data_IF_120291974889
#
_entry.id   IF_120291974889
#
_cell.length_a   1.000
_cell.length_b   1.000
_cell.length_c   1.000
_cell.angle_alpha   90.00
_cell.angle_beta   90.00
_cell.angle_gamma   90.00
#
_symmetry.space_group_name_H-M   'P 1'
#
loop_
_entity.id
_entity.type
_entity.pdbx_description
1 polymer ?
#
# COMPACT_ATOMS: atom_id res chain seq x y z
N UNK A 1 15.85 26.91 1.49
CA UNK A 1 15.17 26.81 -0.19
C UNK A 1 13.72 26.23 -0.13
N UNK A 2 13.07 27.11 -1.25
CA UNK A 2 12.03 27.12 -1.70
C UNK A 2 12.05 26.30 -2.71
N UNK A 3 10.93 25.01 -2.45
CA UNK A 3 10.58 24.11 -2.78
C UNK A 3 10.12 24.55 -4.21
N UNK A 4 10.74 24.51 -5.20
CA UNK A 4 9.95 25.24 -6.35
C UNK A 4 9.08 24.27 -7.03
N UNK A 5 7.85 25.16 -6.95
CA UNK A 5 6.65 24.77 -7.67
C UNK A 5 6.95 24.85 -8.99
N UNK A 6 7.13 23.04 -9.67
CA UNK A 6 7.24 23.14 -11.11
C UNK A 6 6.13 23.78 -11.88
N UNK A 7 5.81 24.75 -12.50
CA UNK A 7 4.84 25.32 -13.06
C UNK A 7 3.95 24.16 -14.41
N UNK A 8 4.26 22.94 -13.80
CA UNK A 8 2.81 21.92 -14.39
C UNK A 8 2.75 21.01 -13.41
N UNK A 9 1.96 21.18 -11.90
CA UNK A 9 2.17 19.46 -11.56
C UNK A 9 1.27 18.80 -12.33
N UNK A 10 1.70 17.41 -12.93
CA UNK A 10 1.48 16.49 -13.35
C UNK A 10 0.00 16.07 -12.45
N UNK A 11 -1.04 15.50 -12.92
CA UNK A 11 -2.49 15.09 -11.96
C UNK A 11 -1.53 13.45 -11.44
N UNK A 12 -0.50 13.37 -11.53
CA UNK A 12 0.18 12.15 -11.15
C UNK A 12 0.70 12.14 -9.27
N UNK A 13 1.09 13.52 -9.06
CA UNK A 13 1.85 13.45 -7.85
C UNK A 13 2.41 14.95 -7.76
N UNK A 14 2.67 15.40 -6.25
CA UNK A 14 3.15 16.56 -5.56
C UNK A 14 4.61 16.53 -6.18
N UNK A 15 5.34 15.38 -5.61
CA UNK A 15 6.58 15.14 -5.91
C UNK A 15 6.80 13.55 -6.76
N UNK A 16 6.74 14.26 -7.65
CA UNK A 16 7.75 12.72 -8.88
C UNK A 16 8.77 12.58 -8.80
N UNK A 17 9.33 11.24 -8.54
CA UNK A 17 10.71 10.61 -8.58
C UNK A 17 10.92 9.75 -9.77
N UNK A 18 11.26 10.05 -10.44
CA UNK A 18 11.64 9.30 -12.03
C UNK A 18 12.78 9.00 -11.87
N UNK A 19 13.97 9.65 -11.76
CA UNK A 19 15.82 9.53 -12.01
C UNK A 19 16.14 8.28 -10.65
N UNK A 20 16.59 7.39 -11.07
CA UNK A 20 17.32 6.57 -10.02
C UNK A 20 18.72 6.68 -9.62
N UNK A 21 19.17 6.20 -8.69
CA UNK A 21 20.41 5.60 -8.12
C UNK A 21 20.94 4.80 -8.21
N UNK A 22 21.97 4.22 -7.57
CA UNK A 22 22.95 3.10 -7.92
C UNK A 22 23.17 2.07 -6.94
N UNK A 23 23.01 0.82 -7.01
CA UNK A 23 23.87 0.22 -6.25
C UNK A 23 24.76 0.90 -5.40
N UNK A 24 24.05 0.50 -3.78
CA UNK A 24 25.20 1.61 -2.74
C UNK A 24 25.23 2.86 -2.54
N UNK A 25 24.56 3.57 -3.77
CA UNK A 25 24.35 4.95 -3.95
C UNK A 25 23.34 5.00 -3.94
N UNK A 26 21.94 5.31 -3.06
CA UNK A 26 20.81 5.85 -3.55
C UNK A 26 20.51 6.98 -3.17
N UNK A 27 19.45 7.56 -3.96
CA UNK A 27 19.14 9.22 -3.90
C UNK A 27 18.13 8.72 -2.55
N UNK A 28 18.67 9.65 -1.89
CA UNK A 28 18.11 10.10 -0.62
C UNK A 28 17.39 11.54 -0.15
N UNK A 29 16.23 11.42 -0.58
CA UNK A 29 14.96 12.52 -0.25
C UNK A 29 14.78 12.29 1.33
N UNK A 30 14.97 13.67 2.07
CA UNK A 30 14.76 13.90 3.58
C UNK A 30 15.32 15.25 3.79
N UNK A 31 13.92 15.46 4.97
CA UNK A 31 14.06 17.15 5.11
C UNK A 31 15.43 17.75 5.64
N UNK A 32 15.48 19.01 5.55
CA UNK A 32 16.39 19.56 5.40
C UNK A 32 16.64 19.67 7.66
N UNK A 33 17.93 19.51 7.91
CA UNK A 33 17.87 19.20 9.38
C UNK A 33 16.99 20.09 10.50
N UNK A 34 16.76 19.41 11.39
CA UNK A 34 15.70 20.85 11.80
C UNK A 34 14.17 20.69 11.26
N UNK A 35 13.90 20.74 10.02
CA UNK A 35 12.76 21.24 9.60
C UNK A 35 12.20 20.03 9.45
N UNK A 36 10.93 20.47 9.95
CA UNK A 36 9.46 19.27 9.43
C UNK A 36 8.33 19.31 7.94
N UNK A 37 8.86 19.60 6.90
CA UNK A 37 8.34 20.06 5.89
C UNK A 37 7.03 18.91 5.80
N UNK A 38 5.89 19.31 5.88
CA UNK A 38 4.61 18.89 5.30
C UNK A 38 4.19 18.86 4.14
N UNK A 39 3.74 17.65 3.58
CA UNK A 39 3.68 17.61 1.90
C UNK A 39 2.16 17.39 2.18
N UNK A 40 1.32 18.18 1.01
CA UNK A 40 0.50 18.33 0.92
C UNK A 40 -0.50 18.60 -0.58
N UNK A 41 -1.64 17.73 -0.71
CA UNK A 41 -1.87 17.86 -2.14
C UNK A 41 -3.15 18.44 -2.15
N UNK A 42 -3.42 19.01 -3.53
CA UNK A 42 -4.37 20.19 -3.96
C UNK A 42 -5.41 19.14 -4.80
N UNK A 43 -4.89 18.77 -6.03
CA UNK A 43 -5.40 18.46 -7.14
C UNK A 43 -4.29 17.38 -7.79
N UNK A 44 -3.72 15.78 -7.27
CA UNK A 44 -2.96 14.81 -7.67
C UNK A 44 -3.49 13.56 -6.94
N UNK A 45 -3.07 11.95 -7.52
CA UNK A 45 -3.35 10.73 -7.26
C UNK A 45 -2.21 10.85 -6.48
N UNK A 46 -1.24 11.15 -5.92
CA UNK A 46 -0.32 10.74 -5.53
C UNK A 46 0.15 12.26 -4.27
N UNK A 47 0.66 11.75 -3.31
CA UNK A 47 1.69 12.74 -2.65
C UNK A 47 3.03 12.74 -3.15
N UNK A 48 3.84 11.72 -3.14
CA UNK A 48 4.84 10.97 -3.53
C UNK A 48 4.53 9.99 -4.36
N UNK A 49 5.21 10.06 -5.87
CA UNK A 49 4.84 9.19 -6.67
C UNK A 49 6.66 8.57 -7.28
N UNK A 50 7.06 7.34 -6.89
CA UNK A 50 8.23 6.91 -6.93
C UNK A 50 7.95 5.98 -8.56
N UNK A 51 8.73 6.02 -9.39
CA UNK A 51 9.01 5.49 -10.44
C UNK A 51 10.49 5.10 -10.60
N UNK A 52 11.15 5.21 -10.05
CA UNK A 52 12.68 4.86 -10.08
C UNK A 52 13.11 4.21 -9.12
N UNK A 53 14.51 3.56 -9.28
CA UNK A 53 15.05 2.26 -8.69
C UNK A 53 16.12 3.53 -7.36
N UNK A 54 16.75 2.40 -6.27
CA UNK A 54 17.40 3.28 -5.69
C UNK A 54 17.46 4.22 -5.13
N UNK A 55 16.02 4.16 -4.31
CA UNK A 55 15.64 5.55 -4.03
C UNK A 55 15.38 5.35 -2.33
N UNK A 56 15.70 6.19 -1.45
CA UNK A 56 15.13 6.46 -0.37
C UNK A 56 13.80 7.40 0.17
N UNK A 57 13.11 7.37 0.85
CA UNK A 57 12.23 8.65 1.50
C UNK A 57 12.36 8.41 2.43
N UNK A 58 12.89 9.20 3.22
CA UNK A 58 13.40 9.36 4.87
C UNK A 58 12.40 10.93 5.49
N UNK A 59 11.64 10.43 7.08
CA UNK A 59 11.35 10.93 7.66
C UNK A 59 10.60 12.38 7.43
N UNK A 60 9.65 12.16 6.23
CA UNK A 60 8.12 13.16 6.10
C UNK A 60 7.22 12.74 6.45
N UNK A 61 6.49 14.18 6.73
CA UNK A 61 4.96 14.47 6.84
C UNK A 61 4.42 14.35 5.83
N UNK A 62 3.28 13.24 5.68
CA UNK A 62 2.24 13.34 4.38
C UNK A 62 1.18 13.52 5.12
N UNK A 63 0.42 14.71 5.05
CA UNK A 63 -1.19 14.61 5.25
C UNK A 63 -1.73 15.04 4.19
N UNK A 64 -3.17 14.72 4.03
CA UNK A 64 -4.05 14.74 2.66
C UNK A 64 -5.27 15.64 3.29
N UNK A 65 -6.26 14.80 2.77
CA UNK A 65 -8.01 15.75 2.93
C UNK A 65 -8.87 15.12 3.80
N UNK A 66 -8.52 13.37 4.01
CA UNK A 66 -9.56 12.42 4.34
C UNK A 66 -10.66 13.26 5.58
N UNK A 67 -9.74 13.91 6.24
CA UNK A 67 -10.96 14.72 7.80
C UNK A 67 -11.79 15.54 7.08
N UNK A 68 -11.56 16.35 5.69
CA UNK A 68 -12.43 17.10 5.28
C UNK A 68 -13.42 16.43 4.17
N UNK A 69 -13.20 15.25 4.53
CA UNK A 69 -14.08 14.29 3.56
C UNK A 69 -15.33 13.59 4.03
N UNK A 70 -16.74 13.52 3.91
CA UNK A 70 -17.57 12.89 4.72
C UNK A 70 -17.78 11.81 4.07
N UNK A 71 -18.31 11.02 4.75
CA UNK A 71 -19.03 9.54 3.98
C UNK A 71 -19.92 9.94 2.77
N UNK A 72 -20.68 11.35 2.94
CA UNK A 72 -21.56 11.50 1.88
C UNK A 72 -21.06 11.59 0.40
N UNK A 73 -19.77 12.51 0.68
CA UNK A 73 -18.87 12.68 -0.18
C UNK A 73 -18.41 11.68 -1.11
N UNK A 74 -18.11 10.72 -0.32
CA UNK A 74 -17.66 9.12 -0.89
C UNK A 74 -18.90 8.42 -1.55
N UNK A 75 -19.70 8.55 -0.82
CA UNK A 75 -21.58 7.65 -1.21
C UNK A 75 -21.46 8.54 -2.99
N UNK A 76 -21.05 10.14 -2.69
CA UNK A 76 -21.88 10.69 -4.25
C UNK A 76 -20.94 10.33 -5.32
N UNK A 77 -19.38 10.55 -5.05
CA UNK A 77 -18.95 9.91 -5.80
C UNK A 77 -18.38 8.44 -6.52
N UNK A 78 -18.96 7.31 -5.38
CA UNK A 78 -19.09 5.56 -5.33
C UNK A 78 -20.35 5.97 -6.46
N UNK A 79 -21.77 6.24 -6.04
CA UNK A 79 -22.69 6.35 -7.06
C UNK A 79 -23.50 6.90 -8.35
N UNK A 80 -22.00 8.02 -8.61
CA UNK A 80 -22.02 8.78 -9.47
C UNK A 80 -21.02 7.36 -10.89
N UNK A 81 -19.71 6.98 -9.69
CA UNK A 81 -18.91 6.15 -10.73
C UNK A 81 -20.02 4.42 -11.38
N UNK A 82 -20.87 4.23 -10.21
CA UNK A 82 -21.81 3.43 -10.65
C UNK A 82 -22.56 3.50 -11.62
N UNK A 83 -23.16 4.70 -11.55
CA UNK A 83 -24.08 4.86 -12.35
C UNK A 83 -23.36 5.31 -14.30
N UNK A 84 -22.29 5.87 -14.53
CA UNK A 84 -21.42 5.90 -15.30
C UNK A 84 -20.81 4.64 -16.37
N UNK A 85 -21.20 3.33 -15.14
CA UNK A 85 -20.71 2.48 -15.61
C UNK A 85 -19.21 2.31 -15.59
N UNK A 86 -18.21 3.27 -15.21
CA UNK A 86 -16.74 3.53 -15.45
C UNK A 86 -16.22 4.51 -14.28
N UNK A 87 -15.10 4.39 -14.18
CA UNK A 87 -14.30 5.43 -13.33
C UNK A 87 -14.25 6.81 -14.16
N UNK A 88 -14.05 7.81 -13.87
CA UNK A 88 -13.89 8.98 -14.53
C UNK A 88 -11.89 9.31 -13.81
N UNK A 89 -11.23 8.93 -14.54
CA UNK A 89 -9.74 9.26 -13.84
C UNK A 89 -9.56 10.37 -14.18
N UNK A 90 -10.00 10.87 -15.19
CA UNK A 90 -9.73 12.89 -15.08
C UNK A 90 -10.56 13.99 -14.29
N UNK A 91 -11.42 13.42 -13.59
CA UNK A 91 -12.10 13.74 -12.98
C UNK A 91 -11.42 15.01 -11.32
N UNK A 92 -11.51 16.02 -11.33
CA UNK A 92 -10.56 16.35 -9.98
C UNK A 92 -11.16 15.79 -8.82
N UNK A 93 -12.73 15.95 -8.77
CA UNK A 93 -13.18 14.76 -7.63
C UNK A 93 -12.53 13.16 -7.51
N UNK A 94 -12.83 12.51 -8.16
CA UNK A 94 -12.51 11.08 -7.72
C UNK A 94 -11.26 11.30 -7.41
N UNK A 95 -10.47 12.12 -8.09
CA UNK A 95 -8.57 12.06 -7.06
C UNK A 95 -8.42 12.60 -6.20
N UNK A 96 -9.20 13.65 -5.34
CA UNK A 96 -9.58 14.24 -4.38
C UNK A 96 -9.90 13.03 -3.43
N UNK A 97 -10.79 12.53 -3.40
CA UNK A 97 -11.20 11.18 -3.15
C UNK A 97 -10.51 9.98 -3.19
N UNK A 98 -9.19 10.21 -3.66
CA UNK A 98 -8.65 8.73 -3.62
C UNK A 98 -7.12 8.94 -3.94
N UNK A 99 -6.83 10.21 -3.29
CA UNK A 99 -5.34 10.82 -3.28
C UNK A 99 -4.60 10.02 -2.47
N UNK A 100 -3.64 9.45 -2.89
CA UNK A 100 -2.41 8.15 -1.80
C UNK A 100 -1.52 8.95 -1.25
N UNK A 101 -0.97 8.62 -0.41
CA UNK A 101 0.57 9.04 0.17
C UNK A 101 1.30 8.65 -0.42
N UNK A 102 2.58 7.58 -0.21
CA UNK A 102 4.02 7.50 -1.09
C UNK A 102 3.06 6.08 -1.66
N UNK A 103 3.70 6.07 -2.83
CA UNK A 103 3.48 5.38 -4.40
C UNK A 103 4.49 5.15 -5.00
N UNK A 104 4.86 3.25 -5.08
CA UNK A 104 5.82 2.59 -5.63
C UNK A 104 5.30 2.45 -7.14
N UNK A 105 5.72 2.56 -8.07
CA UNK A 105 5.18 1.79 -9.26
C UNK A 105 5.34 2.38 -10.37
N UNK A 106 5.45 1.14 -11.57
CA UNK A 106 5.98 1.79 -12.92
C UNK A 106 5.46 2.72 -13.72
N UNK A 107 5.71 3.52 -14.31
CA UNK A 107 5.04 5.23 -14.91
C UNK A 107 4.38 4.63 -15.85
N UNK A 108 3.10 5.43 -16.11
CA UNK A 108 1.97 4.67 -16.43
C UNK A 108 2.21 4.98 -18.02
N UNK A 109 3.06 6.07 -18.06
CA UNK A 109 3.73 6.84 -19.76
C UNK A 109 5.35 6.37 -19.90
N UNK A 110 5.41 4.96 -20.38
CA UNK A 110 7.16 4.93 -20.95
C UNK A 110 7.67 5.34 -22.07
N UNK A 111 6.48 5.75 -23.27
CA UNK A 111 6.81 6.63 -24.40
C UNK A 111 7.94 8.07 -24.25
N UNK A 112 7.82 8.50 -23.18
CA UNK A 112 8.48 9.54 -23.12
C UNK A 112 9.76 9.40 -22.47
N UNK A 113 10.30 8.42 -22.34
CA UNK A 113 11.68 7.82 -21.72
C UNK A 113 12.28 7.16 -23.24
N UNK A 114 11.33 7.15 -24.53
CA UNK A 114 11.83 6.24 -25.75
C UNK A 114 11.41 4.76 -25.15
N UNK A 115 11.13 4.49 -24.49
CA UNK A 115 11.14 2.37 -24.06
C UNK A 115 9.64 2.09 -24.53
N UNK A 116 9.71 0.99 -24.86
CA UNK A 116 8.79 0.07 -25.43
C UNK A 116 8.41 -1.09 -24.25
N UNK A 117 9.27 -1.08 -22.86
CA UNK A 117 8.74 -1.58 -21.56
C UNK A 117 8.86 -0.84 -20.60
N UNK A 118 7.99 -1.61 -19.53
CA UNK A 118 8.30 -0.43 -18.35
C UNK A 118 9.18 -0.87 -17.35
N UNK A 119 9.95 0.31 -16.72
CA UNK A 119 11.09 0.31 -15.70
C UNK A 119 10.03 -0.06 -14.11
N UNK A 120 10.59 -1.16 -14.19
CA UNK A 120 9.97 -1.70 -12.67
C UNK A 120 10.79 -1.03 -11.63
N UNK A 121 10.57 -0.21 -10.72
CA UNK A 121 10.96 0.49 -9.62
C UNK A 121 11.51 -0.54 -8.37
N UNK A 122 12.76 -0.39 -8.25
CA UNK A 122 13.52 -1.94 -7.53
C UNK A 122 14.28 -0.62 -6.35
N UNK A 123 14.78 -1.54 -5.39
CA UNK A 123 15.38 -1.44 -4.03
C UNK A 123 15.14 0.14 -3.80
N UNK A 124 14.30 0.58 -2.96
CA UNK A 124 13.05 1.41 -2.45
C UNK A 124 12.88 1.28 -0.90
N UNK A 125 13.39 2.20 -0.72
CA UNK A 125 13.20 2.38 0.97
C UNK A 125 12.23 3.43 1.40
N UNK A 126 11.09 3.00 2.11
CA UNK A 126 9.96 4.24 2.75
C UNK A 126 10.30 4.45 4.38
N UNK A 127 11.29 4.96 4.92
CA UNK A 127 11.97 4.85 6.29
C UNK A 127 11.26 5.85 6.79
N UNK A 128 11.19 5.71 8.15
CA UNK A 128 10.44 6.87 9.55
C UNK A 128 9.69 8.05 8.75
N UNK A 129 8.37 7.76 8.06
CA UNK A 129 7.30 8.87 7.34
C UNK A 129 6.24 8.68 8.38
N UNK A 130 5.26 9.77 8.67
CA UNK A 130 4.51 9.78 9.23
C UNK A 130 3.42 10.14 7.81
N UNK A 131 2.18 8.99 7.45
CA UNK A 131 1.42 8.99 6.50
C UNK A 131 0.31 9.63 6.84
N UNK A 132 -0.49 10.27 6.84
CA UNK A 132 -2.16 10.43 7.42
C UNK A 132 -2.84 11.43 6.86
N UNK A 133 -4.22 10.97 7.22
CA UNK A 133 -5.81 11.55 6.47
C UNK A 133 -5.61 11.39 4.85
N UNK A 134 -4.82 10.41 4.27
CA UNK A 134 -5.03 10.42 2.75
C UNK A 134 -6.14 9.71 2.47
N UNK A 135 -6.75 10.53 1.38
CA UNK A 135 -8.01 9.17 1.14
C UNK A 135 -8.18 8.19 0.17
N UNK A 136 -6.85 7.89 0.07
CA UNK A 136 -6.38 6.61 -0.98
C UNK A 136 -5.51 5.71 0.26
N UNK A 137 -4.45 5.00 -0.60
CA UNK A 137 -3.74 4.43 0.36
C UNK A 137 -2.56 5.03 1.08
N UNK A 138 -1.97 4.48 1.73
CA UNK A 138 -0.92 5.53 3.17
C UNK A 138 0.12 5.03 2.22
N UNK A 139 0.43 4.06 2.53
CA UNK A 139 1.93 3.66 1.34
C UNK A 139 1.56 2.71 0.92
N UNK A 140 2.10 2.68 -0.77
CA UNK A 140 1.46 1.00 -1.18
C UNK A 140 2.58 1.31 -2.79
N UNK A 141 2.85 -0.23 -2.74
CA UNK A 141 3.30 -0.47 -3.89
C UNK A 141 2.65 -1.62 -5.04
N UNK A 142 2.75 -1.40 -5.90
CA UNK A 142 2.65 -1.81 -7.38
C UNK A 142 3.64 -2.19 -8.34
N UNK A 143 3.51 -3.51 -8.75
CA UNK A 143 4.68 -4.03 -9.52
C UNK A 143 6.11 -3.37 -9.52
N UNK A 144 6.54 -4.17 -8.47
CA UNK A 144 7.90 -3.30 -7.78
C UNK A 144 8.62 -4.46 -6.93
N UNK A 145 9.79 -4.05 -6.77
CA UNK A 145 10.67 -5.17 -6.19
C UNK A 145 11.66 -4.88 -5.24
N UNK A 146 12.04 -5.60 -4.48
CA UNK A 146 13.07 -5.02 -3.42
C UNK A 146 12.77 -4.31 -2.20
N UNK A 147 11.18 -3.84 -1.73
CA UNK A 147 11.05 -2.85 -1.18
C UNK A 147 11.35 -2.62 0.51
N UNK A 148 11.65 -1.35 1.03
CA UNK A 148 11.80 -1.79 2.72
C UNK A 148 10.93 -0.34 3.22
N UNK A 149 9.77 -1.28 3.40
CA UNK A 149 8.87 0.03 4.62
C UNK A 149 9.41 -0.13 5.48
N UNK A 150 9.52 0.62 6.05
CA UNK A 150 10.33 0.60 7.87
C UNK A 150 9.90 1.79 8.77
N UNK A 151 9.52 1.66 10.12
CA UNK A 151 9.62 2.55 11.08
C UNK A 151 8.52 3.88 10.80
N UNK A 152 7.11 3.54 10.21
CA UNK A 152 6.31 4.48 9.07
C UNK A 152 5.16 4.66 10.50
N UNK A 153 4.75 5.82 10.41
CA UNK A 153 3.51 5.84 11.05
C UNK A 153 2.56 6.12 10.22
N UNK A 154 1.20 5.17 9.64
CA UNK A 154 0.45 5.47 9.09
C UNK A 154 -1.16 4.98 9.63
N UNK A 155 -1.45 5.96 8.85
CA UNK A 155 -3.07 6.47 9.74
C UNK A 155 -4.32 7.12 9.25
N UNK A 156 -5.72 6.99 9.71
CA UNK A 156 -6.93 7.69 8.68
C UNK A 156 -6.29 7.97 7.82
N UNK A 157 -6.43 6.68 6.56
CA UNK A 157 -6.59 6.47 5.58
C UNK A 157 -7.28 5.94 4.45
N UNK A 158 -7.14 5.45 3.53
CA UNK A 158 -8.21 4.15 3.02
C UNK A 158 -9.37 4.46 2.81
N UNK A 159 -10.50 5.43 3.05
CA UNK A 159 -11.65 5.78 2.89
C UNK A 159 -12.22 5.51 1.53
N UNK A 160 -11.54 5.40 0.11
CA UNK A 160 -12.08 5.66 -1.02
C UNK A 160 -12.68 4.70 -1.76
N UNK A 161 -12.40 4.77 -3.11
CA UNK A 161 -13.65 3.22 -3.54
C UNK A 161 -12.76 2.52 -4.21
N UNK A 162 -11.78 2.38 -3.78
CA UNK A 162 -10.42 1.43 -4.68
C UNK A 162 -9.73 0.66 -3.60
N UNK A 163 -10.54 -0.17 -2.34
CA UNK A 163 -10.07 -0.74 -1.79
C UNK A 163 -8.88 -1.22 -0.96
N UNK A 164 -8.61 0.43 -0.72
CA UNK A 164 -6.82 0.46 -0.22
C UNK A 164 -6.37 0.12 1.23
N UNK A 165 -5.55 0.38 1.76
CA UNK A 165 -5.17 -0.12 2.76
C UNK A 165 -3.87 1.03 3.57
N UNK A 166 -4.11 0.81 4.43
CA UNK A 166 -2.83 1.97 5.76
C UNK A 166 -1.34 1.81 4.76
N UNK A 167 -1.13 0.36 4.77
CA UNK A 167 0.20 -0.29 3.77
C UNK A 167 -0.18 -1.05 3.02
N UNK A 168 0.44 -1.32 1.77
CA UNK A 168 0.25 -2.62 0.62
C UNK A 168 1.46 -3.00 -0.54
N UNK A 169 1.60 -4.02 -0.23
CA UNK A 169 2.26 -4.35 -1.51
C UNK A 169 1.33 -4.94 -2.43
N UNK A 170 1.92 -4.58 -3.68
CA UNK A 170 0.47 -5.09 -4.38
C UNK A 170 1.44 -5.85 -5.75
N UNK A 171 0.87 -6.85 -6.62
CA UNK A 171 1.62 -7.57 -7.67
C UNK A 171 3.31 -7.51 -7.85
N UNK A 172 4.11 -8.02 -6.34
CA UNK A 172 5.48 -7.84 -6.80
C UNK A 172 6.39 -8.60 -7.72
N UNK A 173 6.84 -8.00 -8.12
CA UNK A 173 8.10 -8.32 -10.12
C UNK A 173 8.90 -8.79 -9.45
N UNK A 174 9.33 -9.34 -10.17
CA UNK A 174 10.93 -10.27 -9.95
C UNK A 174 11.60 -9.06 -11.02
N UNK A 175 12.84 -8.48 -10.71
CA UNK A 175 13.96 -7.53 -11.31
C UNK A 175 14.79 -8.81 -11.46
N UNK A 176 15.11 -9.45 -11.26
CA UNK A 176 16.37 -10.96 -10.98
C UNK A 176 15.56 -12.41 -10.96
N UNK A 177 16.19 -13.06 -11.57
CA UNK A 177 15.47 -14.57 -11.44
C UNK A 177 16.32 -15.50 -10.17
N UNK A 178 17.48 -15.18 -9.51
CA UNK A 178 17.65 -15.97 -8.85
C UNK A 178 17.60 -15.91 -7.58
N UNK A 179 17.14 -14.23 -6.63
CA UNK A 179 16.98 -14.50 -5.59
C UNK A 179 15.71 -14.64 -5.17
N UNK A 180 15.62 -15.38 -4.23
CA UNK A 180 14.63 -15.68 -3.54
C UNK A 180 14.77 -15.77 -2.16
N UNK A 181 15.27 -15.03 -1.72
CA UNK A 181 15.37 -14.67 -0.25
C UNK A 181 14.64 -13.14 0.27
N UNK A 182 14.10 -12.61 1.20
CA UNK A 182 13.58 -11.25 1.47
C UNK A 182 14.19 -10.27 0.58
N UNK A 183 13.25 -10.06 0.31
CA UNK A 183 13.25 -9.08 -0.98
C UNK A 183 12.54 -8.04 -0.85
N UNK A 184 11.43 -8.22 0.07
CA UNK A 184 10.63 -6.92 1.27
C UNK A 184 10.52 -7.27 2.10
N UNK A 185 10.46 -6.12 2.94
CA UNK A 185 11.21 -6.23 4.10
C UNK A 185 9.36 -4.96 4.60
N UNK A 186 8.54 -5.29 5.64
CA UNK A 186 7.92 -4.55 6.11
C UNK A 186 8.08 -4.16 8.28
N UNK A 187 8.81 -3.58 8.33
CA UNK A 187 9.50 -3.65 9.63
C UNK A 187 9.01 -2.65 10.39
N UNK A 188 9.03 -2.60 11.79
CA UNK A 188 8.66 -1.36 13.23
C UNK A 188 7.80 -0.31 12.29
N UNK A 189 6.68 -0.66 11.73
CA UNK A 189 5.71 0.21 11.40
C UNK A 189 4.32 0.49 12.84
N UNK A 190 3.62 1.31 12.50
CA UNK A 190 2.90 1.80 13.37
C UNK A 190 1.49 1.92 12.20
N UNK A 191 0.23 1.34 12.20
CA UNK A 191 -0.46 1.27 10.82
C UNK A 191 -2.19 1.33 11.56
N UNK A 192 -2.93 1.92 11.46
CA UNK A 192 -4.54 2.28 11.92
C UNK A 192 -4.94 3.28 11.91
N UNK A 193 -6.98 2.75 11.92
CA UNK A 193 -7.45 4.21 11.53
C UNK A 193 -7.56 3.67 10.06
N UNK A 194 -7.52 2.78 9.40
CA UNK A 194 -7.43 2.52 8.31
C UNK A 194 -8.99 2.28 7.57
N UNK A 195 -9.74 3.21 7.16
CA UNK A 195 -11.54 2.88 7.26
C UNK A 195 -12.17 3.05 6.06
N UNK A 196 -12.56 2.24 4.76
CA UNK A 196 -13.15 2.47 3.76
C UNK A 196 -14.61 2.96 4.58
N UNK A 197 -15.20 3.97 3.61
CA UNK A 197 -16.51 4.61 3.98
C UNK A 197 -17.74 4.31 2.70
N UNK A 198 -16.98 3.50 1.72
CA UNK A 198 -18.20 3.24 0.82
C UNK A 198 -17.54 1.69 0.19
N UNK A 199 -18.03 0.92 -0.59
CA UNK A 199 -17.73 -0.41 -1.26
C UNK A 199 -16.52 -0.47 -2.10
N UNK A 200 -15.80 -1.63 -2.46
CA UNK A 200 -14.87 -1.56 -3.55
C UNK A 200 -16.26 -1.22 -4.80
N UNK A 201 -15.18 -0.44 -6.05
CA UNK A 201 -16.18 -0.43 -6.84
C UNK A 201 -16.25 -1.33 -7.85
N UNK A 202 -15.31 -2.05 -7.87
CA UNK A 202 -15.10 -3.04 -8.62
C UNK A 202 -16.41 -4.24 -8.39
N UNK A 203 -16.59 -4.54 -7.49
CA UNK A 203 -17.45 -5.90 -7.34
C UNK A 203 -19.12 -5.35 -6.01
N UNK A 204 -18.79 -3.96 -5.89
CA UNK A 204 -20.37 -3.48 -4.74
C UNK A 204 -20.15 -4.36 -3.45
N UNK A 205 -18.59 -4.96 -2.91
CA UNK A 205 -18.84 -5.54 -1.92
C UNK A 205 -17.51 -4.62 -0.70
N UNK A 206 -17.90 -4.72 0.56
CA UNK A 206 -16.70 -3.97 1.63
C UNK A 206 -15.50 -4.71 1.41
N UNK A 207 -14.30 -4.05 1.43
CA UNK A 207 -13.28 -4.63 0.90
C UNK A 207 -12.10 -3.59 1.72
N UNK A 208 -10.71 -4.57 2.21
CA UNK A 208 -9.56 -3.97 2.69
C UNK A 208 -9.78 -3.07 3.61
N UNK A 209 -9.12 -1.86 3.64
CA UNK A 209 -8.69 -0.99 4.70
C UNK A 209 -7.97 -1.86 6.13
N UNK A 210 -7.18 -2.43 5.67
CA UNK A 210 -6.22 -3.46 6.30
C UNK A 210 -5.11 -1.75 7.23
N UNK A 211 -4.29 -2.74 7.74
CA UNK A 211 -3.32 -2.31 8.42
C UNK A 211 -2.23 -2.12 7.42
N UNK A 212 -2.23 -3.60 7.24
CA UNK A 212 -0.39 -4.08 6.36
C UNK A 212 -1.86 -5.04 5.86
N UNK A 213 -1.30 -4.96 4.47
CA UNK A 213 -1.43 -5.99 3.60
C UNK A 213 -0.40 -6.49 2.12
N UNK A 214 -0.12 -7.87 1.85
CA UNK A 214 0.96 -8.64 1.35
C UNK A 214 -0.98 -9.07 0.39
N UNK A 215 -0.34 -8.30 -0.96
CA UNK A 215 -1.69 -8.38 -2.16
C UNK A 215 -1.16 -9.13 -3.73
N UNK A 216 -1.53 -10.26 -3.48
CA UNK A 216 -1.29 -10.70 -5.51
C UNK A 216 0.41 -11.19 -5.50
N UNK A 217 0.87 -11.44 -4.62
CA UNK A 217 2.30 -11.98 -4.85
C UNK A 217 2.35 -13.45 -5.88
N UNK A 218 1.29 -13.78 -5.75
CA UNK A 218 1.06 -14.78 -6.78
C UNK A 218 0.92 -14.18 -8.91
N UNK A 219 0.13 -13.36 -8.59
CA UNK A 219 0.20 -12.32 -9.86
C UNK A 219 -0.99 -13.09 -10.46
N UNK A 220 -1.90 -13.59 -9.64
CA UNK A 220 -2.97 -14.30 -10.44
C UNK A 220 -4.53 -13.21 -10.56
N UNK A 221 -5.22 -11.73 -9.86
CA UNK A 221 -5.70 -11.32 -9.68
C UNK A 221 -5.41 -9.86 -10.77
N UNK A 222 -5.92 -10.53 -11.73
CA UNK A 222 -6.25 -9.92 -13.63
C UNK A 222 -5.69 -10.49 -14.56
N UNK A 223 -5.83 -10.15 -15.22
CA UNK A 223 -5.57 -11.35 -16.55
C UNK A 223 -4.16 -11.32 -16.63
N UNK A 224 -3.97 -12.99 -16.73
CA UNK A 224 -2.38 -13.35 -16.85
C UNK A 224 -2.20 -12.96 -18.13
N UNK A 225 -1.10 -11.71 -18.49
CA UNK A 225 -0.06 -11.50 -19.57
C UNK A 225 0.83 -12.02 -19.21
N UNK A 226 2.17 -12.08 -20.01
CA UNK A 226 3.26 -12.61 -19.56
C UNK A 226 4.13 -11.66 -18.64
N UNK A 227 3.74 -10.24 -18.42
CA UNK A 227 4.05 -9.56 -17.51
C UNK A 227 3.32 -9.94 -16.14
N UNK A 228 2.65 -10.62 -15.75
CA UNK A 228 2.27 -11.35 -14.08
C UNK A 228 2.56 -12.48 -14.01
N UNK A 229 4.26 -12.61 -13.73
CA UNK A 229 4.46 -13.51 -13.72
C UNK A 229 4.49 -13.71 -11.78
N UNK A 230 4.88 -14.69 -11.41
CA UNK A 230 4.64 -15.21 -9.83
C UNK A 230 5.49 -14.85 -9.15
N UNK A 231 5.96 -14.06 -8.10
CA UNK A 231 7.11 -13.89 -7.23
C UNK A 231 7.14 -14.61 -6.44
N UNK A 232 8.65 -14.54 -7.05
CA UNK A 232 10.27 -15.57 -6.44
C UNK A 232 10.13 -15.32 -4.91
N UNK A 233 10.62 -14.02 -5.35
CA UNK A 233 10.99 -12.92 -3.59
C UNK A 233 10.59 -13.63 -2.26
N UNK A 234 10.83 -13.46 -1.48
CA UNK A 234 10.09 -13.70 -0.40
C UNK A 234 10.26 -12.19 0.53
N UNK A 235 8.98 -12.01 1.39
CA UNK A 235 8.42 -10.84 2.08
C UNK A 235 8.53 -11.32 3.75
N UNK A 236 8.93 -10.33 4.23
CA UNK A 236 9.19 -10.37 5.60
C UNK A 236 8.25 -9.22 6.33
N UNK A 237 7.73 -9.66 7.32
CA UNK A 237 6.44 -8.74 7.84
C UNK A 237 7.06 -8.67 9.46
N UNK A 238 7.87 -8.03 10.18
CA UNK A 238 8.04 -7.88 11.25
C UNK A 238 7.87 -7.04 12.58
N UNK A 239 7.59 -7.21 13.61
CA UNK A 239 7.90 -6.27 14.43
C UNK A 239 6.79 -5.12 14.29
N UNK A 240 5.88 -4.99 13.56
CA UNK A 240 4.51 -4.02 13.29
C UNK A 240 3.65 -3.84 14.34
N UNK A 241 3.18 -2.56 14.56
CA UNK A 241 1.64 -2.53 15.52
C UNK A 241 0.64 -2.20 14.39
N UNK A 242 -0.25 -3.04 14.08
CA UNK A 242 -1.47 -2.65 13.27
C UNK A 242 -2.85 -2.42 14.02
N UNK A 243 -3.51 -1.61 14.81
CA UNK A 243 -5.14 -1.78 15.46
C UNK A 243 -6.28 -1.26 15.06
N UNK A 244 -7.21 -0.58 15.07
CA UNK A 244 -8.19 -0.26 15.32
C UNK A 244 -8.22 -0.01 13.20
N UNK A 245 -7.88 -0.72 12.77
CA UNK A 245 -8.24 -0.78 11.49
C UNK A 245 -9.84 -1.69 10.67
N UNK A 246 -10.55 -0.99 9.96
CA UNK A 246 -11.44 -2.02 9.39
C UNK A 246 -11.78 -3.10 8.68
N UNK A 247 -10.61 -3.13 8.05
CA UNK A 247 -10.07 -4.72 7.49
C UNK A 247 -9.08 -5.35 8.84
N UNK A 248 -8.37 -6.15 8.26
CA UNK A 248 -7.24 -6.47 9.47
C UNK A 248 -6.51 -5.99 9.81
N UNK A 249 -5.49 -6.47 10.63
CA UNK A 249 -4.43 -5.63 11.06
C UNK A 249 -3.34 -6.20 10.28
N UNK A 250 -3.09 -7.63 9.78
CA UNK A 250 -2.17 -7.76 8.74
C UNK A 250 -2.37 -8.73 8.04
N UNK A 251 -2.71 -8.73 6.45
CA UNK A 251 -3.19 -9.58 5.37
C UNK A 251 -2.31 -9.93 4.51
N UNK A 252 -2.31 -11.65 3.91
CA UNK A 252 -1.22 -12.05 2.65
C UNK A 252 -2.60 -12.66 2.80
N UNK A 253 -2.84 -11.79 1.58
CA UNK A 253 -3.86 -12.29 0.55
C UNK A 253 -3.57 -12.84 -1.00
N UNK A 254 -3.52 -13.71 -1.35
CA UNK A 254 -3.04 -14.47 -2.58
C UNK A 254 -1.48 -14.66 -3.19
N UNK A 255 -0.98 -15.22 -1.59
CA UNK A 255 0.30 -14.91 -1.44
C UNK A 255 1.28 -16.06 -1.68
N UNK A 256 2.38 -16.40 -2.35
CA UNK A 256 3.83 -17.30 -1.77
C UNK A 256 4.87 -16.19 -1.07
N UNK A 257 5.50 -17.34 -0.05
CA UNK A 257 6.92 -16.95 0.34
C UNK A 257 6.47 -15.53 1.30
N UNK A 258 5.61 -15.63 2.46
CA UNK A 258 5.31 -14.55 3.47
C UNK A 258 5.59 -15.08 4.76
N UNK A 259 6.53 -14.50 5.12
CA UNK A 259 6.62 -14.65 6.93
C UNK A 259 5.72 -13.43 8.04
N UNK A 260 5.01 -13.19 8.73
CA UNK A 260 4.39 -12.65 9.79
C UNK A 260 5.14 -12.81 10.82
N UNK A 261 6.14 -12.07 11.40
CA UNK A 261 6.46 -12.54 12.45
C UNK A 261 6.50 -11.64 13.78
N UNK A 262 6.64 -11.31 14.86
CA UNK A 262 6.61 -10.59 16.20
C UNK A 262 5.68 -9.31 15.85
N UNK A 263 4.59 -9.82 15.39
CA UNK A 263 3.74 -8.45 15.26
C UNK A 263 2.53 -8.31 16.02
N UNK A 264 2.20 -7.03 16.56
CA UNK A 264 0.78 -6.87 17.47
C UNK A 264 -0.48 -6.55 16.73
N UNK A 265 -1.02 -7.15 16.80
CA UNK A 265 -2.40 -6.74 15.88
C UNK A 265 -4.26 -6.54 17.15
N UNK A 266 -4.53 -5.42 17.35
CA UNK A 266 -5.39 -5.11 18.25
C UNK A 266 -5.98 -4.66 17.82
N UNK A 267 -7.78 -5.33 18.35
CA UNK A 267 -8.71 -4.46 17.99
C UNK A 267 -9.26 -4.34 16.43
N UNK A 268 -8.40 -4.69 15.28
CA UNK A 268 -9.17 -4.41 13.76
C UNK A 268 -10.18 -4.89 13.65
N UNK A 269 -11.19 -4.82 12.51
CA UNK A 269 -11.96 -5.27 12.03
C UNK A 269 -13.33 -4.58 12.40
N UNK A 270 -14.06 -4.56 11.05
CA UNK A 270 -15.38 -3.70 11.60
C UNK A 270 -16.27 -4.41 11.38
N UNK A 271 -17.90 -4.12 11.89
CA UNK A 271 -18.77 -4.74 11.44
C UNK A 271 -18.84 -5.30 10.12
N UNK A 272 -18.59 -4.69 8.87
CA UNK A 272 -18.48 -5.01 7.73
C UNK A 272 -17.57 -5.91 7.04
N UNK A 273 -16.50 -6.11 7.67
CA UNK A 273 -14.90 -6.63 7.65
C UNK A 273 -14.30 -7.58 8.13
N UNK A 274 -15.48 -8.47 8.99
CA UNK A 274 -15.38 -9.42 9.98
C UNK A 274 -13.93 -10.12 10.22
N UNK A 275 -12.85 -9.90 9.49
CA UNK A 275 -11.88 -11.10 9.37
C UNK A 275 -10.69 -11.35 10.09
N UNK A 276 -9.94 -11.84 9.86
CA UNK A 276 -8.64 -12.42 10.84
C UNK A 276 -7.95 -11.08 11.40
N UNK A 277 -7.63 -10.56 12.54
CA UNK A 277 -6.68 -10.05 13.02
C UNK A 277 -5.01 -10.29 12.18
N UNK A 278 -4.71 -11.25 12.37
CA UNK A 278 -3.56 -11.52 11.76
C UNK A 278 -3.64 -13.08 10.99
N UNK A 279 -3.91 -12.82 9.52
CA UNK A 279 -4.19 -13.95 8.47
C UNK A 279 -3.57 -14.59 7.21
N UNK A 280 -3.81 -15.52 6.54
CA UNK A 280 -3.25 -15.53 5.03
C UNK A 280 -4.80 -15.90 4.33
N UNK A 281 -4.76 -15.98 3.45
CA UNK A 281 -6.31 -16.14 2.50
C UNK A 281 -5.32 -16.74 1.06
N UNK A 282 -5.78 -17.95 0.48
CA UNK A 282 -5.44 -18.43 -0.96
C UNK A 282 -3.99 -18.31 -1.12
N UNK A 283 -3.39 -18.63 -0.11
CA UNK A 283 -1.88 -18.26 -0.24
C UNK A 283 -1.02 -19.60 0.18
N UNK A 284 0.17 -19.87 0.08
CA UNK A 284 1.39 -20.99 0.36
C UNK A 284 2.26 -20.45 0.91
N UNK A 285 2.98 -21.54 1.76
CA UNK A 285 4.60 -21.29 2.08
C UNK A 285 4.25 -19.75 2.66
N UNK A 286 3.30 -19.44 3.89
CA UNK A 286 3.16 -18.63 4.85
C UNK A 286 3.70 -19.06 5.81
N UNK A 287 4.14 -18.13 7.30
CA UNK A 287 4.44 -18.64 8.38
C UNK A 287 4.03 -17.43 9.31
N UNK A 288 3.27 -17.79 10.32
CA UNK A 288 2.75 -16.84 10.92
C UNK A 288 3.06 -16.98 12.49
N UNK A 289 4.20 -16.40 12.93
CA UNK A 289 4.94 -17.22 14.02
C UNK A 289 5.41 -15.95 14.91
N UNK A 290 4.93 -15.97 16.32
CA UNK A 290 5.13 -14.89 17.45
C UNK A 290 4.39 -14.05 17.64
N UNK A 291 3.10 -13.55 16.97
CA UNK A 291 2.43 -12.60 17.11
C UNK A 291 1.58 -12.20 18.08
N UNK A 292 1.38 -11.26 18.44
CA UNK A 292 -0.06 -11.10 19.53
C UNK A 292 -0.99 -10.45 18.67
N UNK A 293 -2.13 -11.73 18.68
CA UNK A 293 -3.69 -10.83 18.36
C UNK A 293 -4.85 -10.56 19.29
N UNK A 294 -5.48 -9.68 19.29
CA UNK A 294 -6.30 -9.03 20.17
C UNK A 294 -7.75 -8.91 19.29
N UNK A 295 -8.60 -9.43 19.29
CA UNK A 295 -10.29 -8.51 18.85
C UNK A 295 -11.03 -8.93 19.75
N UNK A 296 -12.16 -7.71 19.93
CA UNK A 296 -13.12 -7.43 20.64
C UNK A 296 -14.05 -8.78 20.87
N UNK A 297 -15.04 -9.23 21.79
CA UNK A 297 -15.77 -10.22 21.66
C UNK A 297 -16.90 -9.93 20.57
N UNK A 298 -17.00 -11.27 19.79
CA UNK A 298 -17.71 -11.12 18.44
C UNK A 298 -17.13 -11.50 17.19
N UNK A 299 -15.72 -10.76 17.42
CA UNK A 299 -14.97 -10.36 16.56
C UNK A 299 -14.07 -11.54 15.97
N UNK A 300 -13.24 -12.29 15.27
CA UNK A 300 -12.41 -13.19 14.86
C UNK A 300 -10.99 -12.85 15.15
N UNK A 301 -10.26 -13.47 15.66
CA UNK A 301 -9.05 -13.03 15.99
C UNK A 301 -8.05 -13.63 14.95
N UNK A 302 -8.21 -15.26 14.19
CA UNK A 302 -7.06 -15.70 13.10
C UNK A 302 -8.28 -16.58 12.16
N UNK A 303 -8.28 -16.21 10.97
CA UNK A 303 -9.01 -17.12 10.32
C UNK A 303 -8.12 -17.58 8.99
N UNK A 304 -8.11 -18.81 8.79
CA UNK A 304 -7.84 -19.47 7.48
C UNK A 304 -8.60 -20.14 6.39
N UNK A 305 -8.49 -19.25 5.66
CA UNK A 305 -9.82 -19.72 4.59
C UNK A 305 -9.49 -20.25 3.14
N UNK A 306 -9.62 -21.26 2.48
CA UNK A 306 -8.82 -21.57 1.56
C UNK A 306 -8.08 -21.94 1.30
N UNK A 307 -6.52 -21.78 2.44
CA UNK A 307 -5.29 -21.91 1.94
C UNK A 307 -4.95 -23.33 1.47
N UNK A 308 -4.80 -23.87 0.93
CA UNK A 308 -4.96 -25.39 0.12
C UNK A 308 -2.99 -25.52 0.29
N UNK A 309 -2.79 -25.79 1.78
CA UNK A 309 -1.67 -26.82 2.13
C UNK A 309 -0.72 -26.24 3.61
N UNK A 310 -0.86 -27.32 4.79
CA UNK A 310 -0.42 -27.97 5.58
C UNK A 310 0.90 -27.05 6.44
N UNK A 311 1.23 -25.67 6.25
CA UNK A 311 2.38 -25.43 6.66
C UNK A 311 2.34 -23.30 7.13
N UNK A 312 0.61 -23.49 7.50
CA UNK A 312 0.54 -22.25 8.65
C UNK A 312 0.68 -22.73 9.76
N UNK A 313 2.04 -22.48 10.43
CA UNK A 313 2.54 -22.58 11.90
C UNK A 313 1.82 -21.25 12.62
N UNK A 314 0.81 -21.24 13.65
CA UNK A 314 0.69 -20.84 14.52
C UNK A 314 1.46 -21.04 15.71
N UNK A 315 2.79 -20.50 16.01
CA UNK A 315 3.43 -20.47 16.99
C UNK A 315 3.59 -18.98 17.79
#
# INVERSE_FOLDING_TARGET
>A
MRLVQNTQAGTEGVAIVSRSGLPGSYITYKPYPAQHPKLHVVNSWNHILITASYIRIEGFEVEGDAKNITVKDEESEYDSTIANGKVNWSSPTTRKLNTNGISVRPDSDMTKYGLNTYIIPNHVEIINNNVHDVPGGGIYTDEADYITIEGNVVHDTAIGMFANSGISIFHNHNTDEENTSYKNVIRNNISYHNTPYVKWVLNGKWSDGNGIIIDDTKCTQNMKTDRYIEYTGRTLVDNNIAYENSGSGIHAFSCDNVDVINNTAYNNNSEHLNWGQIFAQNSNNVRVVNNIAYAKTGNIVTLNYDSVNKNVIYS
#
